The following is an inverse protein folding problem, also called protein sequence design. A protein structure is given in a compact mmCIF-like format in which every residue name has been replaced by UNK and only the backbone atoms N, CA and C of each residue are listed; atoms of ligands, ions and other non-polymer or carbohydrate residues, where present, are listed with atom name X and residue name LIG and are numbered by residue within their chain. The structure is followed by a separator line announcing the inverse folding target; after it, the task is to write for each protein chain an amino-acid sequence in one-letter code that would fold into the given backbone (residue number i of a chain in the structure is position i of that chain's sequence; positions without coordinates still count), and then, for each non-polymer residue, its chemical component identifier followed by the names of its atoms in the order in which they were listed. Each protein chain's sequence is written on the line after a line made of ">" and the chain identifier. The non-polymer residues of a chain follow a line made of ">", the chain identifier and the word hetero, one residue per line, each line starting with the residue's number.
data_IF_875081829036
#
_entry.id   IF_875081829036
#
_cell.length_a   1.000
_cell.length_b   1.000
_cell.length_c   1.000
_cell.angle_alpha   90.00
_cell.angle_beta   90.00
_cell.angle_gamma   90.00
#
_symmetry.space_group_name_H-M   'P 1'
#
loop_
_entity.id
_entity.type
_entity.pdbx_description
1 polymer ?
#
# COMPACT_ATOMS: atom_id res chain seq x y z
N UNK A 1 25.96 27.97 14.79
CA UNK A 1 25.17 26.30 14.38
C UNK A 1 26.11 25.92 13.30
N UNK A 2 26.79 24.49 13.33
CA UNK A 2 27.63 23.43 12.48
C UNK A 2 26.44 23.37 11.17
N UNK A 3 26.84 23.77 10.04
CA UNK A 3 26.31 23.26 8.94
C UNK A 3 26.31 21.39 9.00
N UNK A 4 25.47 21.36 8.92
CA UNK A 4 25.40 19.76 8.76
C UNK A 4 25.50 19.30 7.57
N UNK A 5 26.49 19.22 6.71
CA UNK A 5 26.65 19.20 5.71
C UNK A 5 26.26 17.71 5.42
N UNK A 6 25.24 17.42 4.73
CA UNK A 6 24.64 16.10 4.28
C UNK A 6 25.88 14.83 3.65
N UNK A 7 25.81 13.94 4.07
CA UNK A 7 27.20 13.26 3.64
C UNK A 7 26.81 13.18 1.98
N UNK A 8 27.97 12.69 0.95
CA UNK A 8 27.35 12.46 -0.59
C UNK A 8 26.65 11.06 -0.45
N UNK A 9 25.30 10.74 -0.93
CA UNK A 9 24.62 9.46 -1.11
C UNK A 9 25.28 8.86 -2.17
N UNK A 10 26.39 8.10 -1.98
CA UNK A 10 26.77 7.10 -2.81
C UNK A 10 25.96 6.12 -3.79
N UNK A 11 25.69 7.10 -5.05
CA UNK A 11 24.48 5.97 -5.91
C UNK A 11 24.83 4.84 -6.48
N UNK A 12 24.62 4.23 -6.41
CA UNK A 12 25.34 2.72 -6.89
C UNK A 12 24.53 2.94 -8.37
N UNK A 13 25.40 3.04 -9.76
CA UNK A 13 24.69 2.78 -11.16
C UNK A 13 25.28 1.44 -11.66
N UNK A 14 23.90 1.13 -12.81
CA UNK A 14 23.63 -0.02 -13.51
C UNK A 14 23.59 0.25 -14.68
N UNK A 15 24.29 -0.18 -15.45
CA UNK A 15 23.97 -0.25 -17.43
C UNK A 15 22.70 -1.43 -17.48
N UNK A 16 21.84 -1.33 -17.75
CA UNK A 16 20.92 -2.35 -18.80
C UNK A 16 19.92 -2.45 -19.75
N UNK A 17 20.31 -2.90 -20.92
CA UNK A 17 20.00 -2.81 -21.95
C UNK A 17 19.78 -1.26 -22.74
N UNK A 18 20.90 -1.00 -22.67
CA UNK A 18 21.49 0.35 -23.20
C UNK A 18 20.71 1.73 -22.34
N UNK A 19 20.44 1.42 -21.26
CA UNK A 19 20.01 2.66 -20.24
C UNK A 19 21.10 2.35 -18.90
N UNK A 20 21.34 4.09 -18.48
CA UNK A 20 21.76 3.84 -16.99
C UNK A 20 20.68 3.77 -15.88
N UNK A 21 20.51 2.98 -14.89
CA UNK A 21 19.71 3.49 -13.89
C UNK A 21 20.88 3.79 -12.41
N UNK A 22 20.27 4.43 -11.56
CA UNK A 22 20.97 4.60 -10.34
C UNK A 22 19.94 4.56 -9.50
N UNK A 23 20.79 3.83 -8.27
CA UNK A 23 19.48 3.47 -6.79
C UNK A 23 20.60 3.87 -6.02
N UNK A 24 19.82 4.94 -5.00
CA UNK A 24 20.84 5.51 -3.66
C UNK A 24 20.60 4.48 -2.62
N UNK A 25 19.79 3.12 -2.73
CA UNK A 25 19.51 2.53 -1.72
C UNK A 25 19.17 1.29 -2.17
N UNK A 26 18.68 0.86 -3.49
CA UNK A 26 18.31 -0.65 -3.98
C UNK A 26 19.88 -1.50 -4.62
N UNK A 27 20.29 -2.44 -4.98
CA UNK A 27 20.93 -3.38 -5.78
C UNK A 27 19.66 -3.20 -7.07
N UNK A 28 20.09 -3.41 -8.26
CA UNK A 28 19.13 -4.08 -9.16
C UNK A 28 18.56 -4.95 -9.64
N UNK A 29 17.20 -5.44 -9.56
CA UNK A 29 16.99 -6.58 -10.06
C UNK A 29 17.95 -7.59 -11.39
N UNK A 30 17.59 -8.52 -11.06
CA UNK A 30 18.76 -9.44 -12.48
C UNK A 30 18.26 -9.35 -13.51
N UNK A 31 16.99 -9.01 -13.63
CA UNK A 31 15.83 -8.61 -14.83
C UNK A 31 15.65 -7.57 -14.89
N UNK A 32 15.61 -6.57 -15.71
CA UNK A 32 14.72 -5.59 -15.80
C UNK A 32 13.77 -5.40 -16.90
N UNK A 33 12.65 -6.06 -17.45
CA UNK A 33 11.38 -5.80 -18.19
C UNK A 33 11.46 -4.39 -18.05
N UNK A 34 11.29 -3.61 -19.14
CA UNK A 34 11.18 -2.38 -19.42
C UNK A 34 10.12 -2.16 -20.19
N UNK A 35 9.21 -3.31 -20.81
CA UNK A 35 8.26 -3.24 -21.66
C UNK A 35 7.04 -3.70 -20.51
N UNK A 36 7.71 -4.27 -19.65
CA UNK A 36 6.64 -4.73 -18.25
C UNK A 36 6.40 -3.49 -17.15
N UNK A 37 7.64 -3.03 -17.11
CA UNK A 37 7.29 -1.30 -16.08
C UNK A 37 6.71 -0.33 -16.98
N UNK A 38 6.88 -0.49 -17.94
CA UNK A 38 6.03 0.55 -18.96
C UNK A 38 4.55 0.32 -18.85
N UNK A 39 3.55 -1.00 -19.11
CA UNK A 39 2.90 -0.84 -19.29
C UNK A 39 1.96 -0.23 -18.05
N UNK A 40 0.63 0.56 -18.80
CA UNK A 40 -0.61 0.91 -18.01
C UNK A 40 -1.20 -0.18 -17.15
N UNK A 41 -1.85 0.10 -15.96
CA UNK A 41 -2.55 -0.46 -15.31
C UNK A 41 -3.82 -0.87 -16.29
N UNK A 42 -4.67 -2.04 -16.02
CA UNK A 42 -5.69 -2.09 -16.24
C UNK A 42 -6.80 -1.07 -16.20
N UNK A 43 -7.89 -0.93 -16.99
CA UNK A 43 -8.83 -0.34 -16.98
C UNK A 43 -10.38 -1.24 -16.57
N UNK A 44 -10.72 -1.48 -14.80
CA UNK A 44 -9.88 -0.60 -13.80
C UNK A 44 -9.22 -1.84 -13.74
N UNK A 45 -7.92 -1.10 -12.82
CA UNK A 45 -6.82 -1.85 -11.88
C UNK A 45 -7.07 -2.86 -11.22
N UNK A 46 -6.32 -4.05 -11.53
CA UNK A 46 -6.26 -5.20 -10.73
C UNK A 46 -5.30 -5.09 -9.61
N UNK A 47 -5.74 -5.29 -8.14
CA UNK A 47 -4.93 -5.17 -7.16
C UNK A 47 -3.37 -6.46 -7.13
N UNK A 48 -3.30 -7.10 -8.46
CA UNK A 48 -2.43 -7.96 -8.39
C UNK A 48 -1.13 -7.12 -8.75
N UNK A 49 -1.58 -6.24 -9.77
CA UNK A 49 -0.42 -5.40 -10.66
C UNK A 49 0.08 -4.48 -9.82
N UNK A 50 -0.29 -4.09 -8.85
CA UNK A 50 0.56 -3.51 -7.56
C UNK A 50 1.49 -4.10 -6.99
N UNK A 51 1.79 -5.38 -7.50
CA UNK A 51 2.44 -6.40 -6.79
C UNK A 51 4.01 -6.30 -7.68
N UNK A 52 3.89 -5.74 -8.99
CA UNK A 52 5.29 -5.84 -9.32
C UNK A 52 5.87 -4.46 -9.82
N UNK A 53 7.33 -4.65 -9.92
CA UNK A 53 7.99 -3.45 -10.02
C UNK A 53 7.69 -2.54 -11.27
N UNK A 54 7.45 -1.24 -11.38
CA UNK A 54 7.12 -0.41 -12.18
C UNK A 54 7.82 1.08 -12.37
N UNK A 55 7.79 1.56 -13.48
CA UNK A 55 7.93 2.96 -13.43
C UNK A 55 7.26 4.19 -12.82
N UNK A 56 8.28 5.07 -11.73
CA UNK A 56 7.09 5.84 -11.17
C UNK A 56 5.41 6.79 -11.55
N UNK A 57 5.03 6.31 -10.94
CA UNK A 57 3.26 7.12 -11.46
C UNK A 57 2.65 8.65 -10.54
N UNK A 58 2.51 9.37 -11.61
CA UNK A 58 2.10 10.31 -10.96
C UNK A 58 0.20 10.24 -10.54
N UNK A 59 -0.41 9.41 -11.29
CA UNK A 59 -1.50 8.58 -10.90
C UNK A 59 -1.37 7.90 -9.65
N UNK A 60 -0.54 7.23 -9.30
CA UNK A 60 -0.38 6.47 -7.94
C UNK A 60 0.96 6.49 -7.35
N UNK A 61 1.57 7.71 -7.09
CA UNK A 61 2.44 8.29 -6.18
C UNK A 61 2.98 6.80 -5.18
N UNK A 62 2.30 6.27 -4.18
CA UNK A 62 2.16 5.44 -3.51
C UNK A 62 2.60 4.28 -3.84
N UNK A 63 2.79 3.47 -5.08
CA UNK A 63 2.77 2.21 -5.15
C UNK A 63 4.30 1.42 -5.24
N UNK A 64 5.53 2.03 -4.81
CA UNK A 64 6.36 1.82 -4.31
C UNK A 64 6.43 1.07 -2.70
N UNK A 65 5.66 1.63 -1.91
CA UNK A 65 5.29 1.69 -0.89
C UNK A 65 4.65 -0.35 -0.53
N UNK A 66 4.05 -1.05 -1.77
CA UNK A 66 3.07 -1.98 -1.58
C UNK A 66 4.29 -3.05 -1.21
N UNK A 67 3.88 -3.73 0.35
CA UNK A 67 4.49 -4.54 0.99
C UNK A 67 5.08 -6.19 -0.23
N UNK A 68 6.54 -6.54 -0.25
CA UNK A 68 6.67 -7.22 -1.23
C UNK A 68 6.11 -8.66 -1.08
N UNK A 69 6.55 -8.99 0.80
CA UNK A 69 5.82 -10.04 0.96
C UNK A 69 4.96 -9.59 2.22
N UNK A 70 3.46 -9.64 1.97
CA UNK A 70 2.77 -9.49 2.63
C UNK A 70 2.36 -10.05 3.82
N UNK A 71 2.04 -9.81 5.06
CA UNK A 71 1.85 -10.66 6.40
C UNK A 71 0.13 -10.49 6.47
N UNK A 72 -0.36 -11.43 6.43
CA UNK A 72 -1.84 -11.65 6.64
C UNK A 72 -2.03 -12.19 8.16
N UNK A 73 -1.76 -11.13 9.14
CA UNK A 73 -1.12 -11.87 10.65
C UNK A 73 -1.81 -10.48 11.71
N UNK A 74 -1.67 -11.05 12.94
CA UNK A 74 -2.05 -9.86 14.10
C UNK A 74 -3.80 -9.81 13.68
N UNK A 75 -3.57 -8.84 14.89
CA UNK A 75 -5.38 -8.47 15.37
C UNK A 75 -5.73 -7.79 14.19
N UNK A 76 -5.11 -6.68 12.90
CA UNK A 76 -4.89 -5.84 12.39
C UNK A 76 -5.26 -6.84 11.23
N UNK A 77 -4.60 -7.59 10.34
CA UNK A 77 -4.99 -8.13 8.88
C UNK A 77 -5.38 -9.92 9.49
N UNK A 78 -4.99 -10.02 10.32
CA UNK A 78 -5.46 -11.74 10.61
C UNK A 78 -6.80 -12.52 10.28
N UNK A 79 -7.40 -11.06 10.35
CA UNK A 79 -9.08 -12.16 9.39
C UNK A 79 -9.09 -11.97 8.17
N UNK A 80 -7.99 -11.24 7.32
CA UNK A 80 -8.04 -11.44 5.63
C UNK A 80 -7.07 -12.47 5.53
N UNK A 81 -6.62 -13.39 6.48
CA UNK A 81 -5.73 -14.20 6.12
C UNK A 81 -6.50 -15.68 5.77
N UNK A 82 -6.75 -15.17 4.60
CA UNK A 82 -7.67 -17.00 3.78
C UNK A 82 -6.58 -16.58 2.52
N UNK A 83 -7.36 -18.10 1.85
CA UNK A 83 -6.71 -18.25 0.49
C UNK A 83 -7.81 -18.45 -0.43
N UNK A 84 -7.46 -19.41 -1.61
CA UNK A 84 -8.68 -20.08 -2.52
C UNK A 84 -8.96 -21.28 -1.90
N UNK A 85 -8.66 -21.91 -0.74
CA UNK A 85 -8.97 -23.25 -0.31
C UNK A 85 -9.84 -22.98 0.80
N UNK A 86 -8.75 -22.06 1.67
CA UNK A 86 -9.60 -21.51 3.11
C UNK A 86 -10.89 -20.83 2.86
N UNK A 87 -10.89 -19.92 1.74
CA UNK A 87 -12.04 -18.96 1.75
C UNK A 87 -13.45 -19.48 1.57
N UNK A 88 -13.56 -20.77 1.07
CA UNK A 88 -14.84 -21.75 1.28
C UNK A 88 -15.36 -21.57 2.69
N UNK A 89 -15.23 -21.86 3.65
CA UNK A 89 -15.50 -22.07 4.95
C UNK A 89 -15.88 -20.53 5.61
N UNK A 90 -15.26 -19.71 4.75
CA UNK A 90 -15.87 -18.11 5.51
C UNK A 90 -17.30 -17.74 4.60
N UNK A 91 -17.86 -18.64 3.56
CA UNK A 91 -19.02 -18.61 2.84
C UNK A 91 -19.83 -18.75 3.41
N UNK A 92 -21.11 -18.22 3.33
CA UNK A 92 -22.50 -18.83 3.89
C UNK A 92 -23.60 -18.43 2.39
N UNK A 93 -24.24 -19.59 2.79
CA UNK A 93 -25.53 -19.55 1.70
C UNK A 93 -27.06 -19.22 2.21
N UNK A 94 -27.63 -17.99 2.09
CA UNK A 94 -28.34 -17.43 2.42
C UNK A 94 -29.42 -17.22 1.57
N UNK A 95 -30.71 -16.80 1.77
CA UNK A 95 -31.76 -16.43 0.24
C UNK A 95 -31.21 -16.67 -1.04
N UNK A 96 -31.11 -17.70 -1.30
CA UNK A 96 -30.23 -18.33 -2.71
C UNK A 96 -29.21 -17.68 -2.52
N UNK A 97 -28.71 -17.15 -2.45
CA UNK A 97 -27.25 -16.10 -2.38
C UNK A 97 -25.89 -16.63 -1.51
N UNK A 98 -24.61 -16.61 -1.88
CA UNK A 98 -23.08 -16.41 -1.05
C UNK A 98 -23.03 -15.40 -0.79
N UNK A 99 -22.38 -15.16 0.19
CA UNK A 99 -22.16 -14.34 1.66
C UNK A 99 -21.20 -14.59 2.42
N UNK A 100 -20.42 -13.80 2.46
CA UNK A 100 -18.75 -13.84 3.81
C UNK A 100 -20.17 -14.09 4.84
N UNK A 101 -19.74 -14.90 5.60
CA UNK A 101 -19.73 -14.64 7.39
C UNK A 101 -20.17 -13.14 7.77
N UNK A 102 -20.88 -12.86 8.50
CA UNK A 102 -21.12 -11.38 9.36
C UNK A 102 -19.78 -10.53 9.93
N UNK A 103 -19.45 -11.92 10.79
CA UNK A 103 -18.43 -11.86 11.68
C UNK A 103 -17.40 -11.01 10.53
N UNK A 104 -16.48 -11.78 9.29
CA UNK A 104 -15.19 -11.68 8.95
C UNK A 104 -15.79 -10.53 7.67
N UNK A 105 -17.31 -10.31 7.62
CA UNK A 105 -18.00 -9.03 6.81
C UNK A 105 -17.62 -7.81 7.46
N UNK A 106 -18.33 -7.97 8.69
CA UNK A 106 -18.53 -6.32 9.60
C UNK A 106 -16.89 -5.93 9.96
N UNK A 107 -16.19 -7.22 9.97
CA UNK A 107 -14.66 -7.03 10.28
C UNK A 107 -13.66 -6.43 8.71
N UNK A 108 -13.66 -6.48 7.71
CA UNK A 108 -13.23 -6.11 6.63
C UNK A 108 -13.70 -4.83 6.14
N UNK A 109 -15.53 -4.79 6.04
CA UNK A 109 -15.86 -3.28 6.58
C UNK A 109 -14.90 -2.22 7.15
N UNK A 110 -14.97 -2.77 8.34
CA UNK A 110 -14.71 -1.42 9.27
C UNK A 110 -13.31 -1.68 9.48
N UNK A 111 -12.09 -2.49 9.15
CA UNK A 111 -10.94 -2.29 8.57
C UNK A 111 -10.57 -1.34 7.49
N UNK A 112 -11.60 -1.47 6.54
CA UNK A 112 -11.35 -0.99 5.22
C UNK A 112 -11.91 0.64 5.09
N UNK A 113 -13.00 0.91 6.16
CA UNK A 113 -13.41 2.22 6.56
C UNK A 113 -12.26 2.67 7.64
N UNK A 114 -11.76 2.13 8.21
CA UNK A 114 -10.73 2.69 9.37
C UNK A 114 -8.94 3.00 8.38
N UNK A 115 -8.44 2.26 7.24
CA UNK A 115 -7.66 2.33 6.60
C UNK A 115 -7.53 4.19 5.71
N UNK A 116 -8.96 4.12 5.44
CA UNK A 116 -9.59 4.92 4.17
C UNK A 116 -9.70 6.20 5.22
N UNK A 117 -9.91 6.21 6.56
CA UNK A 117 -9.86 7.20 7.15
C UNK A 117 -8.38 7.85 7.88
N UNK A 118 -7.67 6.72 7.52
CA UNK A 118 -6.00 7.44 8.21
C UNK A 118 -5.70 7.87 6.78
N UNK A 119 -5.61 7.41 5.62
CA UNK A 119 -5.16 8.00 4.67
C UNK A 119 -5.25 9.12 4.75
N UNK A 120 -6.94 9.53 4.67
CA UNK A 120 -7.44 11.27 4.27
C UNK A 120 -7.00 11.94 5.36
N UNK A 121 -6.87 10.90 6.86
CA UNK A 121 -6.37 12.26 7.76
C UNK A 121 -4.63 12.56 7.70
N UNK A 122 -3.84 11.32 7.14
CA UNK A 122 -3.13 12.11 7.52
C UNK A 122 -2.17 12.38 6.17
N UNK A 123 -2.93 12.64 4.91
CA UNK A 123 -2.56 13.00 3.97
C UNK A 123 -2.65 14.50 3.91
N UNK A 124 -3.97 14.89 4.77
CA UNK A 124 -4.09 16.33 5.11
C UNK A 124 -2.91 16.91 5.70
N UNK A 125 -2.61 16.25 6.83
CA UNK A 125 -2.19 16.36 8.03
C UNK A 125 -0.49 16.53 7.65
N UNK A 126 0.00 15.74 6.62
CA UNK A 126 1.51 15.88 6.20
C UNK A 126 1.75 17.04 5.08
N UNK A 127 0.60 17.50 4.34
CA UNK A 127 0.62 18.77 4.24
C UNK A 127 1.46 18.24 2.63
N UNK A 128 1.09 17.01 2.17
CA UNK A 128 2.26 16.62 0.66
C UNK A 128 1.14 16.63 -0.05
N UNK A 129 2.03 17.91 -0.96
CA UNK A 129 1.15 17.95 -2.61
C UNK A 129 1.25 16.58 -3.62
N UNK A 130 -0.21 16.31 -3.57
CA UNK A 130 -0.30 15.36 -4.13
C UNK A 130 -0.36 15.81 -6.16
N UNK A 131 0.20 14.70 -6.92
CA UNK A 131 -0.14 15.21 -8.36
C UNK A 131 -1.53 16.06 -8.54
N UNK A 132 -2.11 15.89 -9.80
CA UNK A 132 -3.10 16.78 -10.61
C UNK A 132 -4.05 15.32 -10.90
N UNK A 133 -2.98 14.68 -11.41
CA UNK A 133 -3.82 13.19 -11.73
C UNK A 133 -3.64 12.17 -11.06
N UNK A 134 -3.56 12.34 -9.77
CA UNK A 134 -3.80 11.64 -8.28
C UNK A 134 -4.64 10.75 -8.52
N UNK A 135 -4.92 9.69 -8.71
CA UNK A 135 -6.33 8.67 -8.39
C UNK A 135 -6.41 8.12 -7.49
N UNK A 136 -7.64 7.43 -7.34
CA UNK A 136 -7.87 6.25 -6.19
C UNK A 136 -7.75 5.29 -6.75
N UNK A 137 -7.21 4.00 -5.93
CA UNK A 137 -7.42 2.77 -6.30
C UNK A 137 -8.64 2.16 -5.86
N UNK A 138 -9.46 1.83 -6.69
CA UNK A 138 -10.69 0.63 -5.84
C UNK A 138 -10.14 0.28 -4.98
N UNK A 139 -11.41 0.56 -4.15
CA UNK A 139 -11.49 0.02 -2.72
C UNK A 139 -11.66 -1.59 -2.72
N UNK A 140 -11.06 -2.14 -1.67
CA UNK A 140 -12.15 -3.47 -1.48
C UNK A 140 -13.39 -3.78 -1.61
N UNK A 141 -14.33 -2.89 -1.13
CA UNK A 141 -15.49 -3.07 -1.62
C UNK A 141 -15.81 -3.05 -3.12
N UNK A 142 -14.86 -2.40 -3.78
CA UNK A 142 -15.44 -2.22 -5.09
C UNK A 142 -15.29 -3.36 -6.08
N UNK A 143 -14.84 -4.20 -4.94
CA UNK A 143 -14.74 -5.69 -5.75
C UNK A 143 -15.71 -6.77 -5.37
N UNK A 144 -17.06 -6.04 -5.43
CA UNK A 144 -18.48 -6.97 -4.51
C UNK A 144 -18.04 -8.07 -3.60
N UNK A 145 -17.29 -7.92 -2.25
CA UNK A 145 -17.15 -8.54 -1.52
C UNK A 145 -18.41 -8.63 -0.33
N UNK A 146 -19.08 -7.25 -0.30
CA UNK A 146 -20.39 -6.63 -0.04
C UNK A 146 -21.33 -7.22 -0.44
N UNK A 147 -21.22 -7.69 -1.51
CA UNK A 147 -22.84 -7.80 -1.90
C UNK A 147 -22.66 -9.68 -2.43
N UNK A 148 -24.24 -10.34 -2.32
CA UNK A 148 -24.08 -11.41 -2.23
C UNK A 148 -24.22 -12.04 -3.87
N UNK A 149 -23.58 -13.46 -4.27
CA UNK A 149 -23.32 -13.37 -5.28
C UNK A 149 -24.51 -15.23 -5.53
N UNK A 150 -24.71 -15.28 -6.84
CA UNK A 150 -25.57 -16.65 -6.76
C UNK A 150 -24.37 -17.73 -7.33
N UNK A 151 -23.62 -17.55 -7.54
CA UNK A 151 -22.41 -18.58 -7.97
C UNK A 151 -20.83 -18.67 -6.95
N UNK A 152 -20.47 -19.56 -6.15
CA UNK A 152 -19.85 -19.60 -5.15
C UNK A 152 -18.38 -19.39 -5.86
N UNK A 153 -18.14 -20.04 -6.93
CA UNK A 153 -16.81 -19.87 -7.37
C UNK A 153 -16.66 -17.62 -8.02
N UNK A 154 -18.08 -17.47 -8.69
CA UNK A 154 -17.44 -16.39 -8.77
C UNK A 154 -17.25 -15.43 -7.53
N UNK A 155 -18.22 -15.64 -6.19
CA UNK A 155 -17.67 -15.03 -4.90
C UNK A 155 -16.59 -15.09 -4.67
N UNK A 156 -15.85 -16.19 -4.73
CA UNK A 156 -15.07 -16.94 -4.21
C UNK A 156 -13.74 -15.57 -5.34
N UNK A 157 -14.19 -15.58 -6.47
CA UNK A 157 -13.02 -14.43 -6.48
C UNK A 157 -12.91 -13.06 -6.57
N UNK A 158 -14.16 -12.34 -6.17
CA UNK A 158 -14.67 -11.42 -5.78
C UNK A 158 -13.62 -11.14 -4.78
N UNK A 159 -13.91 -12.09 -3.64
CA UNK A 159 -13.06 -12.24 -2.19
C UNK A 159 -11.90 -12.01 -2.55
N UNK A 160 -11.38 -13.02 -3.07
CA UNK A 160 -9.85 -13.31 -3.59
C UNK A 160 -9.22 -11.53 -3.85
N UNK A 161 -9.84 -10.84 -4.61
CA UNK A 161 -9.87 -9.81 -5.34
C UNK A 161 -9.85 -8.37 -4.19
N UNK A 162 -10.98 -8.44 -3.62
CA UNK A 162 -11.29 -7.63 -2.34
C UNK A 162 -10.16 -7.60 -1.36
N UNK A 163 -9.33 -8.91 -0.86
CA UNK A 163 -8.82 -8.83 -0.46
C UNK A 163 -7.45 -8.53 -0.54
N UNK A 164 -6.75 -8.87 -1.68
CA UNK A 164 -5.48 -8.18 -2.67
C UNK A 164 -6.02 -6.47 -2.26
N UNK A 165 -6.88 -6.25 -3.05
CA UNK A 165 -7.39 -4.68 -2.66
C UNK A 165 -6.66 -3.97 -1.12
N UNK A 166 -6.68 -4.93 -0.14
CA UNK A 166 -6.14 -4.27 0.73
C UNK A 166 -4.85 -3.87 0.72
N UNK A 167 -4.16 -4.74 -0.18
CA UNK A 167 -2.40 -4.21 -0.59
C UNK A 167 -2.41 -3.16 -1.12
N UNK A 168 -2.72 -2.40 -2.07
CA UNK A 168 -2.72 -1.03 -2.64
C UNK A 168 -3.50 0.38 -1.14
N UNK A 169 -4.12 -0.06 -0.58
CA UNK A 169 -4.86 0.50 0.64
C UNK A 169 -3.88 0.81 1.97
N UNK A 170 -3.35 -0.57 1.77
CA UNK A 170 -1.87 -0.21 2.83
C UNK A 170 -0.86 0.06 2.50
N UNK A 171 -0.32 0.01 1.24
CA UNK A 171 0.76 1.03 0.58
C UNK A 171 0.11 2.02 1.02
N UNK A 172 -0.87 2.62 0.54
CA UNK A 172 -1.36 4.04 0.04
C UNK A 172 -1.30 5.11 2.13
N UNK A 173 -1.63 4.22 2.90
CA UNK A 173 -1.41 4.48 4.49
C UNK A 173 0.05 4.44 4.48
N UNK A 174 0.65 3.35 4.59
CA UNK A 174 2.13 3.69 4.64
C UNK A 174 2.83 4.60 4.01
N UNK A 175 2.44 5.00 2.75
CA UNK A 175 2.81 6.45 2.10
C UNK A 175 2.20 7.52 2.88
N UNK A 176 0.97 7.61 3.26
CA UNK A 176 0.58 9.01 3.96
C UNK A 176 1.15 9.09 5.23
N UNK A 177 1.70 7.89 6.21
CA UNK A 177 2.52 7.79 7.25
C UNK A 177 4.04 8.66 6.84
N UNK A 178 4.80 7.86 5.92
CA UNK A 178 6.23 8.23 5.55
C UNK A 178 6.19 9.93 5.25
N UNK A 179 5.14 10.65 4.85
CA UNK A 179 5.40 11.74 4.21
C UNK A 179 5.00 12.80 6.06
N UNK A 180 4.43 12.43 6.91
CA UNK A 180 4.35 12.78 8.07
C UNK A 180 5.73 13.06 8.57
N UNK A 181 5.69 13.97 9.31
CA UNK A 181 7.56 14.53 10.18
C UNK A 181 7.39 13.69 11.45
N UNK A 182 8.56 13.03 11.52
CA UNK A 182 9.27 12.43 12.68
C UNK A 182 8.56 10.92 12.73
N UNK A 183 8.22 10.55 11.44
CA UNK A 183 7.41 9.19 11.60
C UNK A 183 7.67 7.75 11.94
N UNK A 184 9.47 7.85 11.92
CA UNK A 184 9.87 6.98 12.79
C UNK A 184 9.88 6.84 14.07
N UNK A 185 9.74 8.07 14.65
CA UNK A 185 10.62 8.73 15.89
C UNK A 185 9.78 7.71 17.38
N UNK A 186 9.97 7.49 18.31
CA UNK A 186 9.19 6.94 19.30
C UNK A 186 8.44 8.11 19.46
N UNK A 187 7.10 7.29 19.35
CA UNK A 187 5.75 8.45 20.00
C UNK A 187 5.46 9.54 18.60
N UNK A 188 5.48 8.70 17.28
CA UNK A 188 5.28 9.98 16.34
C UNK A 188 4.12 10.13 15.67
N UNK A 189 4.38 11.79 15.90
CA UNK A 189 3.16 12.47 15.22
C UNK A 189 1.84 11.82 14.83
N UNK A 190 2.49 11.35 14.18
CA UNK A 190 0.81 10.62 12.96
C UNK A 190 0.28 9.68 14.03
N UNK A 191 0.60 9.05 14.57
CA UNK A 191 -0.22 7.94 15.87
C UNK A 191 -0.76 9.23 16.54
N UNK A 192 -0.70 10.36 17.43
CA UNK A 192 -1.47 11.16 18.00
C UNK A 192 -2.23 11.77 17.66
N UNK A 193 -1.61 12.34 16.13
CA UNK A 193 -2.77 12.70 15.33
C UNK A 193 -4.44 12.12 15.19
N UNK A 194 -3.88 10.54 14.65
CA UNK A 194 -5.21 9.71 14.42
C UNK A 194 -5.72 9.40 15.77
N UNK A 195 -5.30 9.39 17.03
CA UNK A 195 -6.33 10.00 18.12
C UNK A 195 -7.10 10.72 18.41
N UNK A 196 -6.50 12.04 17.88
CA UNK A 196 -6.91 12.94 18.44
C UNK A 196 -7.99 13.41 17.37
N UNK A 197 -8.13 12.73 16.23
CA UNK A 197 -8.76 12.47 15.01
C UNK A 197 -10.73 11.34 15.14
N UNK A 198 -10.33 10.95 16.69
CA UNK A 198 -11.25 10.12 17.18
C UNK A 198 -10.61 8.26 16.71
N UNK A 199 -9.83 8.31 16.01
CA UNK A 199 -9.35 6.93 15.99
C UNK A 199 -9.09 6.10 17.25
N UNK A 200 -9.54 5.19 17.54
CA UNK A 200 -9.48 4.38 18.87
C UNK A 200 -7.93 3.72 19.10
N UNK A 201 -7.63 3.94 20.37
CA UNK A 201 -6.11 4.17 20.57
C UNK A 201 -5.51 2.66 20.41
N UNK A 202 -6.54 1.32 20.34
CA UNK A 202 -6.07 0.01 20.12
C UNK A 202 -5.89 0.08 18.65
N UNK A 203 -6.56 0.70 17.72
CA UNK A 203 -6.25 0.69 16.81
C UNK A 203 -5.07 1.06 16.45
N UNK A 204 -4.69 2.12 16.66
CA UNK A 204 -3.74 2.88 16.15
C UNK A 204 -2.46 2.20 16.74
N UNK A 205 -2.24 1.85 17.66
CA UNK A 205 -1.42 1.08 18.38
C UNK A 205 -1.09 -0.65 17.54
N UNK A 206 -2.12 -1.15 16.91
CA UNK A 206 -1.93 -2.51 16.00
C UNK A 206 -1.35 -1.83 14.70
N UNK A 207 -2.36 -0.68 14.31
CA UNK A 207 -1.28 -0.35 12.71
C UNK A 207 -0.14 0.27 13.03
N UNK A 208 0.36 0.67 13.97
CA UNK A 208 1.74 1.13 14.43
C UNK A 208 2.72 -0.37 14.77
N UNK A 209 1.94 -1.35 15.02
CA UNK A 209 2.51 -2.48 15.32
C UNK A 209 2.44 -3.68 13.86
N UNK A 210 2.22 -2.80 13.08
CA UNK A 210 1.38 -3.90 11.75
C UNK A 210 3.00 -3.46 10.61
N UNK A 211 2.61 -3.94 9.76
CA UNK A 211 3.43 -3.85 8.42
C UNK A 211 3.47 -2.60 7.58
N UNK A 212 1.93 -1.85 7.71
CA UNK A 212 1.59 -0.57 7.32
C UNK A 212 2.63 0.67 7.90
N UNK A 213 3.37 0.52 9.40
CA UNK A 213 4.23 1.22 10.14
C UNK A 213 5.51 0.81 10.02
N UNK A 214 5.60 -0.27 9.95
CA UNK A 214 6.81 -1.14 9.97
C UNK A 214 7.84 -0.97 8.64
N UNK A 215 8.87 -0.27 8.60
CA UNK A 215 9.42 0.51 7.57
C UNK A 215 10.61 -0.30 7.65
N UNK A 216 10.68 -1.33 8.08
CA UNK A 216 11.98 -2.59 8.01
C UNK A 216 11.48 -3.48 7.14
N UNK A 217 10.10 -3.41 6.52
CA UNK A 217 9.81 -4.42 5.79
C UNK A 217 9.91 -4.29 4.01
N UNK A 218 10.56 -5.07 3.68
CA UNK A 218 10.59 -4.88 2.10
C UNK A 218 9.19 -4.91 1.45
N UNK A 219 9.42 -3.81 0.58
CA UNK A 219 8.49 -2.73 -0.36
C UNK A 219 9.18 -2.88 -1.92
N UNK A 220 8.29 -2.83 -2.67
CA UNK A 220 8.74 -3.43 -4.09
C UNK A 220 8.97 -2.66 -4.54
N UNK A 221 9.26 -0.81 -4.23
CA UNK A 221 9.90 -0.03 -5.07
C UNK A 221 9.52 0.70 -6.46
N UNK A 222 9.79 1.54 -6.87
CA UNK A 222 9.69 1.89 -7.91
C UNK A 222 11.04 2.39 -9.03
N UNK A 223 10.80 2.60 -10.30
CA UNK A 223 12.00 3.07 -10.92
C UNK A 223 11.46 4.95 -10.97
N UNK A 224 12.13 5.64 -10.63
CA UNK A 224 11.91 6.70 -10.92
C UNK A 224 12.30 7.66 -12.10
N UNK A 225 11.47 8.20 -12.65
CA UNK A 225 11.28 9.07 -14.00
C UNK A 225 11.29 10.81 -13.81
N UNK A 226 12.02 10.95 -14.43
CA UNK A 226 12.04 12.43 -14.90
C UNK A 226 10.61 13.35 -14.57
N UNK A 227 9.48 12.45 -15.15
CA UNK A 227 8.59 13.42 -15.36
C UNK A 227 7.62 13.34 -13.80
N UNK A 228 8.35 12.69 -12.91
CA UNK A 228 7.36 12.06 -11.18
C UNK A 228 7.33 13.42 -10.55
N UNK A 229 6.32 14.20 -10.57
CA UNK A 229 5.80 15.19 -9.48
C UNK A 229 5.99 15.04 -8.12
N UNK A 230 6.10 13.87 -7.59
CA UNK A 230 6.47 13.75 -6.63
C UNK A 230 7.69 13.15 -6.05
N UNK A 231 8.93 13.70 -6.86
CA UNK A 231 10.20 13.37 -6.74
C UNK A 231 11.08 14.71 -5.87
N UNK A 232 10.41 15.69 -5.40
CA UNK A 232 10.77 16.11 -3.91
C UNK A 232 10.29 15.57 -2.89
N UNK A 233 10.20 14.57 -2.93
CA UNK A 233 9.79 13.70 -1.66
C UNK A 233 10.72 12.10 -1.56
N UNK A 234 11.85 12.00 -2.79
CA UNK A 234 12.22 10.83 -2.97
C UNK A 234 13.07 10.41 -1.29
N UNK A 235 13.36 11.72 -0.63
CA UNK A 235 14.11 11.32 0.58
C UNK A 235 13.65 10.91 1.68
N UNK A 236 11.66 10.85 1.69
CA UNK A 236 11.09 10.28 2.07
C UNK A 236 10.54 8.40 1.86
N UNK A 237 10.83 8.33 0.56
CA UNK A 237 10.80 7.15 0.35
C UNK A 237 12.34 6.13 0.58
N UNK A 238 13.34 7.27 0.63
CA UNK A 238 14.59 5.98 1.02
C UNK A 238 14.38 6.16 2.62
N UNK A 239 14.30 7.21 3.38
CA UNK A 239 13.49 7.10 4.67
C UNK A 239 12.77 5.80 5.09
N UNK A 240 11.79 5.93 4.15
CA UNK A 240 11.03 4.95 4.23
C UNK A 240 11.28 3.51 4.11
N UNK A 241 12.93 3.26 3.59
CA UNK A 241 12.95 1.68 3.10
C UNK A 241 12.57 1.14 1.72
N UNK A 242 12.35 1.91 1.09
CA UNK A 242 11.30 1.93 -0.01
C UNK A 242 12.49 2.08 -1.29
N UNK A 243 12.94 1.00 -2.14
CA UNK A 243 13.54 1.48 -3.28
C UNK A 243 13.27 2.25 -4.12
N UNK A 244 14.38 3.02 -4.68
CA UNK A 244 14.05 4.07 -5.69
C UNK A 244 15.26 3.72 -6.48
#
# INVERSE_FOLDING_TARGET
>A
MPDNAAEPTTLKTFYCDGQIITSPNADLPKVVDHIAMGRMFNDPPFPGECREVRFSSNTYPWLGFVPKYPQWQGNLFGKLACNKHTVRSLVEWRKHTFYLNDEVYQYWRQLEGSLVHVVNELIVYSGVALPLDFAKFPLPSEYNYREGHAGLDKFIKSIMLARDAFLPLMALCSFAIAMTAGFRQDNPLWTQRLVQRGCHTSFVEELEKSQVADFSVERIGVFIQNTWHVQPYVDRFIAANVPV
#
